data_IF_141009047299
#
_entry.id   IF_141009047299
#
_cell.length_a   1.000
_cell.length_b   1.000
_cell.length_c   1.000
_cell.angle_alpha   90.00
_cell.angle_beta   90.00
_cell.angle_gamma   90.00
#
_symmetry.space_group_name_H-M   'P 1'
#
loop_
_entity.id
_entity.type
_entity.pdbx_description
1 polymer ?
#
# COMPACT_ATOMS: atom_id res chain seq x y z
N UNK A 1 15.95 8.99 4.46
CA UNK A 1 15.45 8.20 5.58
C UNK A 1 15.56 6.84 5.78
N UNK A 2 15.66 6.43 6.57
CA UNK A 2 15.72 4.24 6.53
C UNK A 2 14.03 3.85 6.82
N UNK A 3 13.71 3.45 5.78
CA UNK A 3 12.97 2.24 5.82
C UNK A 3 12.22 0.90 6.21
N UNK A 4 11.56 0.33 6.92
CA UNK A 4 11.75 -0.82 6.94
C UNK A 4 10.30 -1.64 6.81
N UNK A 5 9.67 -1.93 6.01
CA UNK A 5 8.42 -2.54 5.21
C UNK A 5 7.97 -3.47 5.43
N UNK A 6 7.49 -4.15 6.40
CA UNK A 6 6.77 -5.83 6.95
C UNK A 6 5.72 -5.82 5.72
N UNK A 7 5.51 -7.23 5.10
CA UNK A 7 4.60 -7.57 4.33
C UNK A 7 4.32 -6.63 3.06
N UNK A 8 5.69 -6.40 2.54
CA UNK A 8 5.85 -4.79 1.79
C UNK A 8 4.84 -5.14 0.42
N UNK A 9 4.35 -6.28 0.29
CA UNK A 9 3.88 -6.59 -1.12
C UNK A 9 4.39 -5.75 -2.13
N UNK A 10 3.81 -4.95 -2.80
CA UNK A 10 4.50 -4.28 -4.38
C UNK A 10 4.86 -3.07 -3.92
N UNK A 11 5.45 -2.63 -2.98
CA UNK A 11 5.91 -1.41 -2.54
C UNK A 11 5.60 -0.20 -2.13
N UNK A 12 4.20 -0.48 -2.11
CA UNK A 12 3.00 0.45 -2.04
C UNK A 12 2.96 1.90 -1.01
N UNK A 13 4.18 1.46 -0.25
CA UNK A 13 5.03 2.97 0.93
C UNK A 13 5.99 3.69 0.26
N UNK A 14 6.52 2.85 -0.47
CA UNK A 14 7.94 3.16 -1.43
C UNK A 14 7.50 4.19 -2.25
N UNK A 15 6.49 3.64 -3.42
CA UNK A 15 5.89 4.41 -4.25
C UNK A 15 5.03 6.23 -3.37
N UNK A 16 4.28 5.72 -2.46
CA UNK A 16 3.89 6.79 -1.60
C UNK A 16 5.07 8.19 -1.18
N UNK A 17 6.28 7.57 -0.49
CA UNK A 17 7.49 8.31 -0.61
C UNK A 17 7.65 9.02 -1.49
N UNK A 18 8.29 8.50 -2.64
CA UNK A 18 8.74 8.90 -3.99
C UNK A 18 7.51 9.98 -4.09
N UNK A 19 6.27 9.44 -4.69
CA UNK A 19 5.52 10.83 -4.79
C UNK A 19 5.34 11.75 -3.54
N UNK A 20 6.07 12.36 -2.73
CA UNK A 20 6.06 13.06 -1.77
C UNK A 20 7.33 13.88 -2.02
N UNK A 21 8.14 13.51 -2.51
CA UNK A 21 9.55 13.67 -2.87
C UNK A 21 10.34 13.12 -1.56
N UNK A 22 9.97 12.51 -0.77
CA UNK A 22 10.67 12.51 0.51
C UNK A 22 12.07 10.97 -0.03
N UNK A 23 13.17 11.39 0.30
CA UNK A 23 14.30 10.76 0.33
C UNK A 23 14.34 9.55 0.78
N UNK A 24 14.51 8.63 0.34
CA UNK A 24 14.80 7.16 1.17
C UNK A 24 16.35 7.14 0.90
N UNK A 25 17.02 6.92 2.12
CA UNK A 25 18.23 6.61 1.53
C UNK A 25 18.43 4.44 1.82
N UNK A 26 17.95 3.81 2.42
CA UNK A 26 17.72 2.76 2.60
C UNK A 26 16.28 2.27 2.42
N UNK A 27 15.56 1.45 1.54
CA UNK A 27 14.23 0.70 1.87
C UNK A 27 14.75 -1.17 2.22
N UNK A 28 14.57 -1.22 3.16
CA UNK A 28 14.59 -2.77 3.61
C UNK A 28 12.81 -3.59 3.46
N UNK A 29 12.65 -4.52 2.88
CA UNK A 29 10.98 -5.58 2.46
C UNK A 29 11.61 -6.12 2.63
N UNK A 30 10.25 -6.74 3.67
CA UNK A 30 10.20 -8.45 3.96
C UNK A 30 8.86 -8.89 3.27
N UNK A 31 9.33 -9.85 2.67
CA UNK A 31 8.31 -10.41 1.21
C UNK A 31 8.45 -11.59 1.44
N UNK A 32 7.37 -12.40 0.94
CA UNK A 32 7.72 -14.01 0.43
C UNK A 32 7.31 -14.02 -0.46
N UNK A 33 6.06 -13.42 -1.07
CA UNK A 33 5.42 -13.44 -2.54
C UNK A 33 6.39 -13.16 -3.44
N UNK A 34 6.24 -14.04 -4.52
CA UNK A 34 7.64 -14.21 -5.37
C UNK A 34 7.77 -12.95 -6.44
N UNK A 35 5.81 -13.13 -6.89
CA UNK A 35 5.47 -12.02 -7.60
C UNK A 35 5.75 -10.73 -7.56
N UNK A 36 5.72 -10.33 -5.91
CA UNK A 36 5.76 -9.21 -5.76
C UNK A 36 7.19 -8.68 -5.30
N UNK A 37 7.99 -9.25 -4.95
CA UNK A 37 9.46 -8.82 -4.81
C UNK A 37 9.80 -8.87 -6.48
N UNK A 38 9.41 -9.51 -7.22
CA UNK A 38 10.01 -9.07 -8.50
C UNK A 38 9.54 -7.95 -9.18
N UNK A 39 7.59 -7.37 -8.94
CA UNK A 39 7.56 -5.81 -9.27
C UNK A 39 8.43 -4.78 -8.66
N UNK A 40 8.62 -4.77 -6.83
CA UNK A 40 9.48 -3.87 -6.65
C UNK A 40 11.11 -3.80 -7.19
N UNK A 41 11.88 -5.05 -7.48
CA UNK A 41 13.45 -4.76 -8.12
C UNK A 41 13.00 -4.47 -9.32
N UNK A 42 12.21 -4.40 -9.86
CA UNK A 42 11.99 -4.26 -11.34
C UNK A 42 11.60 -2.55 -11.14
N UNK A 43 11.08 -2.05 -10.17
CA UNK A 43 11.05 -0.62 -9.94
C UNK A 43 11.72 -0.06 -8.88
N UNK A 44 11.97 -0.42 -8.10
CA UNK A 44 13.44 -0.40 -6.85
C UNK A 44 14.29 -1.03 -6.88
N UNK A 45 15.53 -1.52 -7.71
CA UNK A 45 16.07 -2.36 -8.00
C UNK A 45 17.05 -1.99 -6.49
N UNK A 46 17.37 -1.33 -5.75
CA UNK A 46 18.09 -1.24 -4.84
C UNK A 46 17.40 -1.12 -3.33
N UNK A 47 15.94 -1.84 -3.42
CA UNK A 47 15.33 -2.52 -2.28
C UNK A 47 15.79 -3.91 -2.31
N UNK A 48 16.13 -3.60 -0.64
CA UNK A 48 16.62 -4.56 0.09
C UNK A 48 15.61 -6.16 0.59
N UNK A 49 16.03 -6.60 0.09
CA UNK A 49 15.16 -7.75 0.17
C UNK A 49 15.05 -8.82 1.21
N UNK A 50 14.86 -8.83 2.39
CA UNK A 50 14.90 -10.10 3.94
C UNK A 50 13.77 -11.13 3.81
N UNK A 51 13.34 -11.29 3.27
CA UNK A 51 12.87 -12.66 2.64
C UNK A 51 11.24 -12.00 4.38
N UNK A 52 10.99 -13.73 4.69
CA UNK A 52 10.12 -14.02 5.56
C UNK A 52 10.25 -13.16 7.03
N UNK A 53 9.28 -12.49 7.12
CA UNK A 53 9.21 -11.94 8.44
C UNK A 53 10.00 -12.47 9.79
N UNK A 54 9.38 -13.77 9.82
CA UNK A 54 9.15 -14.73 10.93
C UNK A 54 11.05 -15.52 10.77
N UNK A 55 11.70 -15.23 9.87
CA UNK A 55 13.14 -15.14 10.03
C UNK A 55 14.39 -14.46 10.19
N UNK A 56 13.27 -13.02 10.24
CA UNK A 56 14.13 -11.86 10.94
C UNK A 56 14.95 -11.88 12.22
N UNK A 57 15.77 -12.51 12.75
CA UNK A 57 16.22 -12.81 14.60
C UNK A 57 16.53 -11.45 14.61
N UNK A 58 16.42 -11.65 15.69
CA UNK A 58 16.93 -10.20 16.84
C UNK A 58 18.64 -9.47 16.25
N UNK A 59 19.47 -10.13 16.03
CA UNK A 59 20.37 -9.85 15.25
C UNK A 59 20.51 -9.66 14.23
N UNK A 60 19.51 -10.04 13.05
CA UNK A 60 19.50 -9.53 11.67
C UNK A 60 18.52 -7.87 12.09
N UNK A 61 17.99 -7.37 13.00
CA UNK A 61 17.47 -6.35 13.04
C UNK A 61 18.22 -5.41 13.75
N UNK A 62 18.96 -5.73 14.83
CA UNK A 62 20.49 -5.16 15.17
C UNK A 62 21.17 -4.44 14.13
N UNK A 63 21.53 -5.38 12.87
CA UNK A 63 22.46 -5.12 12.54
C UNK A 63 21.94 -4.16 11.00
N UNK A 64 20.59 -3.87 10.74
CA UNK A 64 20.35 -2.86 10.33
C UNK A 64 20.34 -1.56 10.69
N UNK A 65 20.88 -0.16 9.39
CA UNK A 65 20.68 1.20 10.49
C UNK A 65 19.74 1.60 10.90
N UNK A 66 19.53 2.51 11.72
CA UNK A 66 18.40 2.94 12.42
C UNK A 66 17.48 2.94 11.60
N UNK A 67 16.12 2.77 11.99
CA UNK A 67 14.67 2.66 10.84
C UNK A 67 14.10 4.03 11.64
N UNK A 68 13.65 5.08 10.59
CA UNK A 68 12.98 6.24 10.98
C UNK A 68 11.33 5.31 10.75
N UNK A 69 10.94 4.85 9.84
CA UNK A 69 9.66 4.68 9.73
C UNK A 69 9.63 2.68 9.49
N UNK A 70 9.07 2.55 10.25
CA UNK A 70 8.25 1.11 10.27
C UNK A 70 7.06 0.87 9.69
N UNK A 71 6.96 0.77 8.50
CA UNK A 71 5.50 0.17 7.83
C UNK A 71 4.87 -1.34 7.35
N UNK A 72 3.82 -1.89 7.56
CA UNK A 72 3.05 -2.94 7.34
C UNK A 72 1.66 -2.87 7.18
N UNK A 73 0.88 -3.97 6.73
CA UNK A 73 -0.22 -4.08 6.56
C UNK A 73 -0.13 -5.75 6.63
N UNK A 74 -0.61 -6.55 8.09
CA UNK A 74 -0.48 -7.95 7.86
C UNK A 74 -1.81 -8.65 7.52
N UNK A 75 -1.24 -10.03 7.21
CA UNK A 75 -2.56 -10.43 6.56
C UNK A 75 -3.93 -10.55 7.07
N UNK A 76 -4.76 -9.83 6.58
CA UNK A 76 -6.58 -10.26 7.47
C UNK A 76 -6.72 -11.06 7.29
N UNK A 77 -6.80 -12.57 6.55
CA UNK A 77 -7.11 -13.47 6.78
C UNK A 77 -8.33 -14.09 7.73
N UNK A 78 -7.60 -13.98 8.39
CA UNK A 78 -8.01 -14.32 10.38
C UNK A 78 -8.84 -13.38 10.53
N UNK A 79 -8.99 -12.24 10.27
CA UNK A 79 -9.85 -11.27 10.88
C UNK A 79 -11.09 -10.84 10.05
N UNK A 80 -10.58 -10.88 8.59
CA UNK A 80 -11.90 -10.39 7.85
C UNK A 80 -12.96 -11.17 7.50
N UNK A 81 -14.66 -10.48 7.62
CA UNK A 81 -15.51 -11.35 7.38
C UNK A 81 -15.60 -12.40 6.71
N UNK A 82 -14.85 -12.11 5.04
CA UNK A 82 -14.75 -13.06 4.09
C UNK A 82 -14.83 -14.73 4.25
N UNK A 83 -14.15 -14.73 5.61
CA UNK A 83 -13.84 -16.12 5.85
C UNK A 83 -14.58 -17.04 6.57
N UNK A 84 -14.82 -17.61 6.29
CA UNK A 84 -16.22 -18.92 7.21
C UNK A 84 -15.87 -19.30 8.15
N UNK A 85 -14.30 -19.23 8.74
CA UNK A 85 -13.94 -20.44 9.75
C UNK A 85 -12.79 -18.91 10.79
N UNK A 86 -13.51 -17.72 11.07
CA UNK A 86 -12.48 -16.46 11.45
C UNK A 86 -11.97 -17.34 13.15
N UNK A 87 -10.77 -17.35 13.55
CA UNK A 87 -9.83 -17.49 14.54
C UNK A 87 -9.60 -16.10 14.98
N UNK A 88 -9.64 -15.01 14.59
CA UNK A 88 -9.33 -13.71 15.80
C UNK A 88 -8.08 -13.44 15.52
N UNK A 89 -6.95 -12.90 16.21
CA UNK A 89 -6.02 -12.44 17.04
C UNK A 89 -5.36 -13.83 17.33
N UNK A 90 -5.92 -14.82 17.40
CA UNK A 90 -5.71 -16.34 18.22
C UNK A 90 -5.08 -17.63 17.10
N UNK A 91 -5.88 -16.95 15.89
CA UNK A 91 -5.28 -18.15 14.92
C UNK A 91 -4.33 -18.16 14.42
N UNK A 92 -3.23 -18.99 13.55
CA UNK A 92 -2.30 -19.57 13.31
C UNK A 92 -1.96 -18.15 12.47
N UNK A 93 -2.55 -17.65 11.68
CA UNK A 93 -2.11 -16.48 10.86
C UNK A 93 -2.30 -15.20 11.10
N UNK A 94 -2.74 -14.98 12.25
CA UNK A 94 -2.93 -13.67 12.93
C UNK A 94 -1.36 -13.48 13.91
N UNK A 95 -0.45 -14.34 14.04
CA UNK A 95 0.91 -14.95 14.17
C UNK A 95 1.66 -13.40 13.72
N UNK A 96 1.33 -12.74 12.42
CA UNK A 96 1.79 -11.83 11.45
C UNK A 96 1.77 -10.67 11.98
N UNK A 97 0.37 -10.79 12.78
CA UNK A 97 0.70 -9.27 13.56
C UNK A 97 1.39 -9.14 14.82
N UNK A 98 1.41 -9.96 15.64
CA UNK A 98 2.86 -10.02 16.65
C UNK A 98 4.38 -10.27 15.97
N UNK A 99 4.65 -10.99 14.79
CA UNK A 99 6.04 -10.29 14.03
C UNK A 99 6.02 -8.84 14.27
N UNK A 100 5.22 -7.91 13.22
CA UNK A 100 5.33 -7.08 13.64
C UNK A 100 5.67 -6.13 14.33
N UNK A 101 4.85 -6.57 15.53
CA UNK A 101 4.78 -6.16 17.21
C UNK A 101 6.19 -6.47 17.62
N UNK A 102 6.56 -7.88 17.56
CA UNK A 102 8.37 -8.06 17.34
C UNK A 102 8.98 -7.29 17.21
N UNK A 103 9.02 -6.75 15.87
CA UNK A 103 10.31 -6.30 15.13
C UNK A 103 10.05 -4.49 15.65
N UNK A 104 8.74 -4.10 15.66
CA UNK A 104 8.18 -2.82 16.65
C UNK A 104 8.96 -2.16 17.40
N UNK A 105 8.83 -3.53 18.77
CA UNK A 105 9.66 -3.55 20.05
C UNK A 105 10.95 -3.37 20.01
N UNK A 106 11.61 -4.27 19.17
CA UNK A 106 13.10 -4.40 18.67
C UNK A 106 13.32 -3.29 18.08
N UNK A 107 13.09 -2.72 17.19
CA UNK A 107 13.72 -1.61 16.43
C UNK A 107 13.78 -0.08 16.39
N UNK A 108 12.25 0.11 17.70
CA UNK A 108 12.17 1.26 18.21
C UNK A 108 12.09 2.35 16.92
N UNK A 109 11.34 2.45 16.38
CA UNK A 109 11.53 3.24 14.70
C UNK A 109 10.90 4.46 15.42
N UNK A 110 11.53 5.46 15.28
CA UNK A 110 10.54 7.02 15.00
C UNK A 110 9.21 7.32 14.56
N UNK A 111 8.58 6.30 13.51
CA UNK A 111 7.44 6.72 13.28
C UNK A 111 6.73 5.03 13.03
N UNK A 112 6.13 4.72 13.17
CA UNK A 112 5.21 3.30 12.43
C UNK A 112 4.09 3.51 11.87
N UNK A 113 3.43 2.87 10.81
CA UNK A 113 2.29 2.46 10.32
C UNK A 113 1.53 1.13 10.06
N UNK A 114 0.63 1.15 10.85
CA UNK A 114 -0.22 -0.75 10.32
C UNK A 114 -1.45 -0.47 10.08
N UNK A 115 -1.64 -1.15 8.63
CA UNK A 115 -2.84 -1.37 8.08
C UNK A 115 -3.68 -2.59 8.00
N UNK A 116 -5.04 -2.67 8.43
CA UNK A 116 -6.00 -3.56 8.54
C UNK A 116 -7.19 -3.70 8.28
N UNK A 117 -7.77 -4.56 8.10
CA UNK A 117 -9.86 -4.48 7.30
C UNK A 117 -9.94 -3.58 8.38
N UNK A 118 -11.05 -2.51 8.01
CA UNK A 118 -12.16 -2.02 8.65
C UNK A 118 -12.90 -2.53 9.65
N UNK A 119 -13.95 -4.13 8.63
CA UNK A 119 -14.31 -5.33 9.46
C UNK A 119 -13.77 -5.92 9.53
N UNK A 120 -13.16 -5.71 10.60
CA UNK A 120 -12.84 -6.70 12.26
C UNK A 120 -13.70 -6.67 13.20
N UNK A 121 -13.68 -7.46 13.87
CA UNK A 121 -14.25 -7.85 15.28
C UNK A 121 -13.77 -6.95 16.36
N UNK A 122 -14.78 -5.96 17.10
CA UNK A 122 -14.70 -5.15 17.85
C UNK A 122 -13.64 -5.40 19.08
N UNK A 123 -13.06 -7.21 19.48
CA UNK A 123 -12.79 -7.97 20.11
C UNK A 123 -11.27 -7.23 19.67
N UNK A 124 -10.77 -8.26 18.50
CA UNK A 124 -9.59 -7.67 17.66
C UNK A 124 -8.88 -6.49 17.40
N UNK A 125 -9.66 -5.35 17.56
CA UNK A 125 -9.49 -4.02 17.11
C UNK A 125 -9.15 -3.81 18.71
N UNK A 126 -9.42 -3.57 18.99
CA UNK A 126 -9.12 -3.27 21.09
C UNK A 126 -7.79 -3.57 21.28
N UNK A 127 -7.30 -4.89 21.07
CA UNK A 127 -6.37 -5.83 21.12
C UNK A 127 -5.57 -4.72 20.22
N UNK A 128 -5.63 -4.62 19.19
CA UNK A 128 -4.49 -3.95 18.40
C UNK A 128 -4.51 -2.31 19.24
N UNK A 129 -5.34 -1.81 19.57
CA UNK A 129 -5.78 -0.29 19.98
C UNK A 129 -4.89 -0.85 21.32
N UNK A 130 -4.82 -1.75 22.21
CA UNK A 130 -4.28 -1.54 23.65
C UNK A 130 -2.68 -1.73 23.32
N UNK A 131 -2.41 -3.10 22.32
CA UNK A 131 -0.78 -3.09 21.86
C UNK A 131 -0.17 -2.57 21.52
N UNK A 132 -0.65 -1.22 20.77
CA UNK A 132 -0.07 -0.20 19.90
C UNK A 132 0.07 0.85 21.00
N UNK A 133 -0.79 1.23 21.69
CA UNK A 133 -1.07 2.00 22.31
C UNK A 133 -2.11 3.31 21.69
N UNK A 134 -2.69 3.46 20.19
CA UNK A 134 -3.46 4.44 20.07
C UNK A 134 -4.47 3.80 19.25
N UNK A 135 -5.42 4.90 18.85
CA UNK A 135 -6.34 4.10 17.87
C UNK A 135 -6.48 4.63 16.58
N UNK A 136 -6.62 3.77 15.45
CA UNK A 136 -6.83 3.95 14.25
C UNK A 136 -7.95 4.93 13.49
N UNK A 137 -7.17 5.53 12.73
CA UNK A 137 -7.77 6.74 11.61
C UNK A 137 -8.51 5.52 10.86
N UNK A 138 -10.04 5.91 10.35
CA UNK A 138 -10.34 4.61 9.70
C UNK A 138 -10.50 5.61 8.10
N UNK A 139 -10.26 5.10 7.47
CA UNK A 139 -10.72 5.36 5.63
C UNK A 139 -11.05 4.58 4.95
N UNK A 140 -11.94 5.14 4.08
CA UNK A 140 -12.45 5.18 3.06
C UNK A 140 -11.96 5.83 1.84
N UNK A 141 -10.94 4.37 0.65
CA UNK A 141 -10.26 5.01 -0.29
C UNK A 141 -11.26 5.55 -1.63
N UNK A 142 -12.38 5.57 -1.49
CA UNK A 142 -13.47 6.44 -2.02
C UNK A 142 -12.82 7.89 -2.26
N UNK A 143 -12.46 8.51 -1.59
CA UNK A 143 -12.00 10.00 -0.77
C UNK A 143 -11.04 10.40 -2.08
N UNK A 144 -10.37 9.46 -2.33
CA UNK A 144 -8.99 9.47 -3.18
C UNK A 144 -9.04 8.55 -4.34
N UNK A 145 -9.83 7.84 -4.35
CA UNK A 145 -9.59 6.50 -5.46
C UNK A 145 -11.27 6.50 -5.92
N UNK A 146 -11.38 5.99 -7.26
CA UNK A 146 -12.72 5.05 -7.55
C UNK A 146 -13.27 3.76 -7.20
N UNK A 147 -12.65 3.53 -6.17
CA UNK A 147 -13.08 2.21 -5.03
C UNK A 147 -13.69 2.44 -3.53
N UNK A 148 -14.47 1.42 -3.66
CA UNK A 148 -15.22 1.68 -1.94
C UNK A 148 -14.17 0.18 -1.48
N UNK A 149 -12.79 0.92 -0.88
CA UNK A 149 -11.74 0.36 0.09
C UNK A 149 -11.88 0.62 1.29
N UNK A 150 -12.46 0.48 2.16
CA UNK A 150 -12.40 0.96 3.76
C UNK A 150 -11.26 0.26 5.12
N UNK A 151 -10.45 0.83 5.56
CA UNK A 151 -9.40 -0.02 5.98
C UNK A 151 -8.98 1.27 7.44
N UNK A 152 -8.37 0.57 8.38
CA UNK A 152 -8.02 0.93 9.82
C UNK A 152 -6.61 1.52 9.77
N UNK A 153 -6.01 2.50 10.13
CA UNK A 153 -4.21 2.71 9.84
C UNK A 153 -4.02 3.29 11.64
N UNK A 154 -2.85 2.59 11.95
CA UNK A 154 -2.91 2.80 13.43
C UNK A 154 -1.66 3.27 13.14
N UNK A 155 -1.30 4.50 13.46
CA UNK A 155 0.13 5.26 13.68
C UNK A 155 0.11 6.25 14.53
N UNK A 156 1.76 6.53 15.04
CA UNK A 156 2.29 8.07 15.36
C UNK A 156 2.70 8.69 14.54
N UNK A 157 2.09 9.00 13.47
CA UNK A 157 2.63 9.62 12.28
C UNK A 157 2.32 10.97 12.83
N UNK A 158 2.62 12.51 12.39
CA UNK A 158 2.24 13.22 12.83
C UNK A 158 1.04 14.43 11.98
N UNK A 159 0.29 14.83 11.99
CA UNK A 159 -0.95 15.70 11.32
C UNK A 159 -1.59 14.90 10.45
N UNK A 160 -2.03 13.54 11.05
CA UNK A 160 -2.83 12.71 10.22
C UNK A 160 -4.25 12.61 10.51
N UNK A 161 -5.20 12.78 9.26
CA UNK A 161 -6.54 13.61 9.10
C UNK A 161 -6.70 12.60 8.44
N UNK A 162 -8.04 12.97 8.06
CA UNK A 162 -9.06 12.17 6.79
C UNK A 162 -8.42 13.02 5.30
N UNK A 163 -8.34 12.26 4.24
CA UNK A 163 -7.96 13.03 2.94
C UNK A 163 -9.42 13.91 2.22
N UNK A 164 -8.82 15.16 1.73
CA UNK A 164 -10.31 15.60 1.47
C UNK A 164 -10.37 15.12 -0.04
N UNK A 165 -12.20 14.64 -0.17
CA UNK A 165 -12.70 14.12 -1.94
C UNK A 165 -12.32 14.74 -2.57
N UNK A 166 -12.00 14.02 -3.49
CA UNK A 166 -11.01 14.23 -5.20
C UNK A 166 -12.40 14.17 -6.17
N UNK A 167 -13.55 13.35 -5.33
CA UNK A 167 -14.48 13.27 -6.45
C UNK A 167 -13.83 12.28 -7.56
N UNK A 168 -13.27 11.67 -7.39
CA UNK A 168 -12.76 10.18 -8.54
C UNK A 168 -13.75 9.42 -8.57
N UNK A 169 -14.30 9.47 -10.06
CA UNK A 169 -15.91 8.57 -10.20
C UNK A 169 -14.88 6.84 -11.09
N UNK A 170 -15.64 6.01 -11.35
CA UNK A 170 -15.17 4.96 -12.00
C UNK A 170 -14.69 5.18 -13.38
N UNK A 171 -16.05 5.98 -14.27
CA UNK A 171 -15.52 6.54 -15.16
C UNK A 171 -14.26 7.30 -15.73
N UNK A 172 -13.41 8.14 -14.55
CA UNK A 172 -12.68 8.29 -14.83
C UNK A 172 -10.99 7.39 -14.64
N UNK A 173 -11.03 6.24 -14.89
CA UNK A 173 -10.31 5.25 -14.06
C UNK A 173 -9.87 3.98 -15.75
N UNK A 174 -11.08 4.49 -16.23
CA UNK A 174 -11.32 3.31 -17.68
C UNK A 174 -10.19 3.63 -18.48
N UNK A 175 -9.80 3.12 -19.50
CA UNK A 175 -9.28 3.48 -20.74
C UNK A 175 -10.34 3.46 -21.83
N UNK A 176 -11.33 2.72 -22.16
CA UNK A 176 -12.31 2.21 -22.61
C UNK A 176 -13.78 1.83 -22.30
N UNK A 177 -14.95 1.97 -22.96
CA UNK A 177 -16.61 1.65 -22.66
C UNK A 177 -16.69 2.33 -21.62
N UNK A 178 -17.88 2.37 -20.59
CA UNK A 178 -18.17 3.07 -19.55
C UNK A 178 -18.82 1.70 -18.52
N UNK A 179 -19.34 2.57 -17.73
CA UNK A 179 -19.67 1.84 -16.41
C UNK A 179 -21.32 2.68 -15.81
N UNK A 180 -22.11 1.83 -15.11
CA UNK A 180 -23.55 2.45 -14.57
C UNK A 180 -22.73 2.72 -12.92
N UNK A 181 -21.91 2.35 -12.74
CA UNK A 181 -21.35 2.40 -10.94
C UNK A 181 -20.30 4.02 -11.69
N UNK A 182 -20.83 4.72 -9.90
CA UNK A 182 -19.94 5.87 -9.39
C UNK A 182 -18.62 5.11 -8.91
N UNK A 183 -18.39 4.33 -8.33
CA UNK A 183 -17.03 3.10 -7.66
C UNK A 183 -17.30 1.87 -8.28
N UNK A 184 -16.26 1.34 -8.53
CA UNK A 184 -15.64 -0.03 -7.60
C UNK A 184 -16.09 -0.26 -6.43
N UNK A 185 -16.20 -1.80 -6.23
CA UNK A 185 -16.02 -2.65 -5.21
C UNK A 185 -14.53 -2.39 -5.03
N UNK A 186 -14.44 -2.79 -4.16
CA UNK A 186 -12.51 -2.86 -3.57
C UNK A 186 -11.77 -4.02 -4.10
N UNK A 187 -10.89 -3.89 -4.77
CA UNK A 187 -10.17 -5.05 -5.21
C UNK A 187 -10.00 -6.22 -4.24
N UNK A 188 -9.76 -7.22 -4.96
CA UNK A 188 -9.64 -8.41 -4.07
C UNK A 188 -8.47 -9.38 -4.43
N UNK A 189 -8.31 -10.18 -4.11
CA UNK A 189 -7.13 -11.63 -4.39
C UNK A 189 -7.80 -12.29 -5.44
N UNK A 190 -9.34 -12.28 -5.38
CA UNK A 190 -10.15 -13.14 -6.70
C UNK A 190 -10.15 -12.68 -7.63
N UNK A 191 -9.97 -11.16 -7.77
CA UNK A 191 -10.35 -10.51 -9.11
C UNK A 191 -8.51 -11.30 -10.35
N UNK A 192 -8.06 -12.01 -9.38
CA UNK A 192 -6.52 -12.31 -10.66
C UNK A 192 -7.67 -13.78 -11.01
N UNK A 193 -8.63 -14.47 -10.79
CA UNK A 193 -9.34 -15.35 -11.34
C UNK A 193 -10.21 -14.80 -11.59
N UNK A 194 -10.30 -14.20 -12.91
CA UNK A 194 -11.61 -13.62 -13.32
C UNK A 194 -12.80 -15.14 -13.94
N UNK A 195 -13.78 -14.47 -13.92
CA UNK A 195 -15.16 -15.85 -14.31
C UNK A 195 -14.97 -15.71 -15.91
N UNK A 196 -14.83 -16.65 -16.86
CA UNK A 196 -14.65 -16.95 -18.12
C UNK A 196 -15.80 -16.71 -18.92
N UNK A 197 -17.32 -17.36 -18.56
CA UNK A 197 -18.55 -16.86 -19.22
C UNK A 197 -19.01 -15.63 -18.90
N UNK A 198 -19.85 -14.98 -19.69
CA UNK A 198 -19.94 -13.86 -20.09
C UNK A 198 -21.53 -13.73 -18.94
N UNK A 199 -21.96 -14.65 -19.19
CA UNK A 199 -23.22 -14.77 -18.90
C UNK A 199 -23.32 -14.89 -16.88
N UNK A 200 -21.97 -15.37 -16.56
CA UNK A 200 -21.81 -15.68 -15.08
C UNK A 200 -21.13 -14.75 -14.63
N UNK A 201 -20.30 -13.71 -15.67
CA UNK A 201 -20.04 -12.54 -15.14
C UNK A 201 -20.63 -11.66 -15.39
N UNK A 202 -21.90 -11.34 -15.97
CA UNK A 202 -23.21 -10.63 -15.70
C UNK A 202 -24.20 -10.97 -14.19
N UNK A 203 -24.34 -12.15 -14.05
CA UNK A 203 -24.92 -12.78 -12.70
C UNK A 203 -24.33 -12.59 -11.91
N UNK A 204 -22.93 -12.10 -11.64
CA UNK A 204 -22.46 -11.91 -10.17
C UNK A 204 -22.46 -10.44 -10.66
N UNK A 205 -22.56 -9.71 -11.23
CA UNK A 205 -22.59 -8.49 -11.33
C UNK A 205 -23.68 -7.92 -11.04
N UNK A 206 -25.06 -8.37 -11.82
CA UNK A 206 -26.51 -7.28 -11.52
C UNK A 206 -27.07 -8.02 -10.35
N UNK A 207 -26.87 -9.22 -9.80
CA UNK A 207 -27.49 -10.53 -8.93
C UNK A 207 -26.97 -10.14 -7.47
N UNK A 208 -25.66 -9.90 -7.52
CA UNK A 208 -24.95 -10.21 -6.48
C UNK A 208 -24.09 -8.98 -5.93
N UNK A 209 -24.17 -8.18 -7.19
CA UNK A 209 -23.31 -6.67 -6.80
C UNK A 209 -21.90 -7.62 -6.47
N UNK A 210 -21.39 -8.77 -7.17
CA UNK A 210 -20.12 -9.00 -6.51
C UNK A 210 -19.11 -8.95 -7.47
N UNK A 211 -19.00 -8.09 -8.43
CA UNK A 211 -17.98 -7.72 -9.27
C UNK A 211 -17.74 -6.50 -9.70
N UNK A 212 -16.83 -5.61 -10.42
CA UNK A 212 -16.59 -4.65 -11.39
C UNK A 212 -16.80 -5.18 -13.09
N UNK A 213 -17.34 -4.74 -13.71
CA UNK A 213 -17.89 -4.80 -15.38
C UNK A 213 -17.37 -3.24 -15.95
N UNK A 214 -17.28 -3.37 -17.06
CA UNK A 214 -17.45 -2.63 -18.16
C UNK A 214 -17.84 -2.97 -19.27
N UNK A 215 -18.64 -1.90 -19.54
CA UNK A 215 -19.56 -2.21 -20.58
C UNK A 215 -19.20 -1.28 -22.20
N UNK A 216 -18.43 -2.24 -23.31
CA UNK A 216 -17.81 -1.76 -24.17
C UNK A 216 -18.64 -0.75 -25.24
N UNK A 217 -19.27 -1.44 -25.38
CA UNK A 217 -20.27 -0.70 -26.88
C UNK A 217 -21.33 0.28 -26.33
N UNK A 218 -21.31 0.85 -25.44
CA UNK A 218 -22.25 2.06 -24.99
C UNK A 218 -23.62 1.64 -24.50
N UNK A 219 -23.76 0.35 -24.34
CA UNK A 219 -24.96 -0.28 -24.23
C UNK A 219 -24.61 -1.44 -23.42
N UNK A 220 -25.90 -1.44 -22.26
CA UNK A 220 -25.62 -2.34 -20.91
C UNK A 220 -26.09 -3.57 -21.80
N UNK A 221 -25.23 -4.50 -22.12
CA UNK A 221 -25.79 -5.83 -22.66
C UNK A 221 -24.39 -7.07 -22.01
N UNK A 222 -25.22 -8.18 -22.11
CA UNK A 222 -24.16 -9.14 -21.34
C UNK A 222 -23.06 -9.80 -22.59
N UNK A 223 -23.28 -9.86 -23.26
CA UNK A 223 -22.33 -10.09 -24.80
C UNK A 223 -20.45 -9.20 -24.49
N UNK A 224 -20.55 -8.13 -24.42
CA UNK A 224 -20.02 -6.79 -24.73
C UNK A 224 -19.85 -6.25 -23.01
N UNK A 225 -19.71 -7.06 -22.41
CA UNK A 225 -18.93 -6.73 -20.77
C UNK A 225 -17.31 -7.38 -20.87
N UNK A 226 -16.78 -6.46 -20.02
CA UNK A 226 -15.22 -7.16 -19.68
C UNK A 226 -14.80 -6.72 -18.27
N UNK A 227 -14.10 -7.07 -17.61
CA UNK A 227 -13.36 -7.22 -16.53
C UNK A 227 -12.27 -6.02 -16.70
N UNK A 228 -11.75 -5.21 -16.22
CA UNK A 228 -11.15 -4.12 -15.83
C UNK A 228 -9.92 -4.54 -15.99
N UNK A 229 -9.04 -4.37 -16.87
CA UNK A 229 -8.11 -4.59 -17.58
C UNK A 229 -6.88 -4.08 -16.50
N UNK A 230 -5.56 -3.94 -16.64
CA UNK A 230 -4.35 -4.04 -15.82
C UNK A 230 -3.96 -2.81 -15.43
N UNK A 231 -4.01 -1.67 -16.14
CA UNK A 231 -3.84 0.04 -16.09
C UNK A 231 -5.12 0.30 -15.30
N UNK A 232 -6.29 0.20 -15.65
CA UNK A 232 -7.34 0.33 -14.82
C UNK A 232 -7.09 -0.38 -13.29
N UNK A 233 -6.78 -1.61 -13.04
CA UNK A 233 -6.69 -1.89 -11.72
C UNK A 233 -5.49 -0.98 -10.83
N UNK A 234 -4.65 -0.87 -12.04
CA UNK A 234 -3.57 0.01 -10.88
C UNK A 234 -3.72 1.61 -10.70
N UNK A 235 -4.79 1.83 -11.64
CA UNK A 235 -5.21 3.36 -11.17
C UNK A 235 -5.99 3.52 -10.08
N UNK A 236 -7.10 2.32 -10.02
CA UNK A 236 -8.04 1.85 -9.22
C UNK A 236 -7.02 1.92 -7.46
N UNK A 237 -5.85 1.17 -7.69
CA UNK A 237 -4.90 1.22 -6.65
C UNK A 237 -4.50 2.87 -5.96
N UNK A 238 -4.64 3.43 -7.30
CA UNK A 238 -3.29 4.64 -7.10
C UNK A 238 -2.27 4.58 -7.73
N UNK A 239 -1.62 3.40 -8.17
CA UNK A 239 -0.90 2.84 -8.29
C UNK A 239 -0.21 3.81 -10.24
N UNK A 240 0.85 4.10 -10.01
CA UNK A 240 1.51 4.32 -11.37
C UNK A 240 1.03 3.65 -12.39
N UNK A 241 0.36 4.30 -13.91
CA UNK A 241 0.44 3.40 -15.26
C UNK A 241 1.13 2.28 -15.45
N UNK A 242 1.25 1.08 -15.50
CA UNK A 242 2.95 0.18 -16.20
C UNK A 242 3.59 0.00 -15.29
N UNK A 243 3.44 0.21 -14.13
CA UNK A 243 3.98 -0.07 -12.67
C UNK A 243 4.10 -2.05 -12.54
N UNK A 244 2.74 -2.74 -13.00
CA UNK A 244 3.02 -4.13 -12.69
C UNK A 244 2.86 -4.65 -14.10
N UNK A 245 3.55 -3.93 -15.28
CA UNK A 245 3.84 -4.31 -16.30
C UNK A 245 4.69 -5.52 -16.97
N UNK A 246 5.44 -6.40 -16.00
CA UNK A 246 6.38 -7.37 -16.31
C UNK A 246 5.40 -8.83 -15.39
N UNK A 247 4.46 -8.74 -15.11
CA UNK A 247 3.04 -8.93 -14.73
C UNK A 247 1.91 -9.63 -16.32
N UNK A 248 1.60 -10.26 -16.45
CA UNK A 248 0.40 -10.65 -16.66
C UNK A 248 -0.60 -9.68 -16.00
N UNK A 249 -1.78 -9.79 -16.22
CA UNK A 249 -3.42 -8.58 -15.83
C UNK A 249 -3.75 -9.78 -14.58
N UNK A 250 -3.43 -11.48 -14.98
CA UNK A 250 -4.56 -12.01 -13.66
C UNK A 250 -3.18 -11.70 -12.47
N UNK A 251 -1.99 -11.90 -12.42
CA UNK A 251 -0.76 -12.00 -11.80
C UNK A 251 -1.10 -10.01 -11.03
N UNK A 252 -0.98 -8.97 -11.79
CA UNK A 252 -1.06 -8.01 -11.05
C UNK A 252 -2.40 -8.34 -10.69
N UNK A 253 -3.72 -8.05 -11.05
CA UNK A 253 -4.86 -8.18 -9.82
C UNK A 253 -4.40 -9.01 -8.68
N UNK A 254 -3.60 -10.37 -8.39
CA UNK A 254 -3.49 -10.86 -7.25
C UNK A 254 -2.66 -9.80 -6.49
N UNK A 255 -1.65 -9.19 -7.03
CA UNK A 255 -0.72 -7.71 -5.86
C UNK A 255 -1.53 -6.47 -5.55
N UNK A 256 -2.48 -6.02 -6.64
CA UNK A 256 -3.49 -4.99 -6.74
C UNK A 256 -4.45 -5.03 -5.60
N UNK A 257 -4.80 -6.39 -5.34
CA UNK A 257 -5.92 -6.35 -4.49
C UNK A 257 -5.51 -7.20 -3.14
N UNK A 258 -4.13 -6.92 -2.84
CA UNK A 258 -3.41 -7.07 -1.39
C UNK A 258 -2.86 -6.00 -0.67
N UNK A 259 -2.81 -4.81 -2.36
CA UNK A 259 -1.82 -3.64 -2.04
C UNK A 259 -2.83 -2.46 -1.18
N UNK A 260 -1.90 -1.89 -0.90
CA UNK A 260 -2.62 -0.42 -0.44
C UNK A 260 -3.49 0.63 -1.46
N UNK A 261 -4.23 1.29 -1.47
CA UNK A 261 -4.11 2.44 -2.04
C UNK A 261 -3.06 3.57 -1.57
N UNK A 262 -2.35 4.02 -2.82
CA UNK A 262 -1.38 4.65 -2.82
C UNK A 262 -1.82 5.97 -2.12
N UNK A 263 -2.24 6.93 -2.60
CA UNK A 263 -2.72 7.83 -2.49
C UNK A 263 -2.87 8.26 -1.15
N UNK A 264 -3.90 7.00 -0.48
CA UNK A 264 -4.08 7.05 1.24
C UNK A 264 -2.78 7.23 2.11
N UNK A 265 -1.80 6.43 1.72
CA UNK A 265 -0.90 6.42 2.72
C UNK A 265 0.53 7.72 2.00
N UNK A 266 0.16 7.67 1.16
CA UNK A 266 0.57 9.29 0.25
C UNK A 266 0.09 10.62 1.53
N UNK A 267 -0.94 10.61 1.56
CA UNK A 267 -2.11 11.17 2.68
C UNK A 267 -1.58 11.11 3.89
N UNK A 268 -1.29 10.08 4.77
CA UNK A 268 -0.67 9.71 5.59
C UNK A 268 0.58 10.07 5.77
N UNK A 269 1.68 9.58 4.95
CA UNK A 269 2.96 9.99 5.14
C UNK A 269 3.16 11.80 4.52
N UNK A 270 2.66 12.82 4.28
CA UNK A 270 2.90 14.25 4.30
C UNK A 270 2.95 14.51 5.34
N UNK A 271 2.64 14.13 6.57
CA UNK A 271 3.47 15.04 8.23
C UNK A 271 4.64 14.64 8.41
N UNK A 272 5.52 13.73 7.15
CA UNK A 272 6.76 13.71 7.53
C UNK A 272 7.95 14.65 6.44
N UNK A 273 6.55 15.49 5.61
CA UNK A 273 7.74 16.16 4.84
C UNK A 273 8.30 16.97 5.17
N UNK A 274 7.93 17.95 6.04
CA UNK A 274 8.49 19.13 7.24
C UNK A 274 9.91 18.84 7.34
N UNK A 275 10.16 17.35 7.92
CA UNK A 275 11.15 17.05 8.43
C UNK A 275 12.09 16.23 7.65
N UNK A 276 11.64 15.81 5.91
CA UNK A 276 12.57 15.23 5.63
C UNK A 276 12.98 15.59 4.32
N UNK A 277 11.79 16.55 3.52
CA UNK A 277 12.68 17.61 2.90
C UNK A 277 13.26 18.65 3.02
N UNK A 278 13.28 19.36 4.51
CA UNK A 278 13.99 20.33 4.81
C UNK A 278 15.20 19.96 4.94
N UNK A 279 15.83 18.41 5.33
CA UNK A 279 16.95 18.10 5.30
C UNK A 279 18.13 17.77 4.43
N UNK A 280 17.04 17.85 2.93
CA UNK A 280 17.97 17.69 1.39
C UNK A 280 18.10 19.32 1.39
N UNK A 281 16.98 20.45 1.35
CA UNK A 281 17.50 21.79 1.35
C UNK A 281 18.71 22.31 2.19
N UNK A 282 18.76 21.93 3.39
CA UNK A 282 20.13 22.04 4.64
C UNK A 282 21.60 21.25 4.02
N UNK A 283 21.29 20.06 3.57
CA UNK A 283 22.40 19.50 2.89
C UNK A 283 22.72 19.66 1.42
N UNK A 284 21.87 20.40 0.70
CA UNK A 284 22.83 21.13 -0.33
C UNK A 284 23.20 22.21 -0.16
N UNK A 285 22.50 23.20 0.73
CA UNK A 285 22.81 24.93 1.48
C UNK A 285 24.56 23.89 1.88
N UNK A 286 24.78 23.25 2.59
CA UNK A 286 25.87 23.00 3.38
C UNK A 286 27.16 22.61 2.25
N UNK A 287 26.96 21.20 0.94
CA UNK A 287 27.65 21.45 0.19
C UNK A 287 27.69 22.24 -0.54
N UNK A 288 27.21 23.17 -1.24
CA UNK A 288 27.79 24.65 -1.71
C UNK A 288 28.62 25.04 -1.33
N UNK A 289 27.91 25.76 0.12
CA UNK A 289 28.68 26.23 0.83
C UNK A 289 30.38 25.89 1.03
N UNK A 290 30.29 24.06 1.30
CA UNK A 290 31.49 24.15 1.45
C UNK A 290 32.59 24.02 -0.15
N UNK A 291 31.74 24.05 -1.06
CA UNK A 291 32.11 24.37 -2.60
C UNK A 291 32.95 25.75 -2.82
N UNK A 292 32.12 26.71 -2.00
CA UNK A 292 32.22 28.08 -2.54
C UNK A 292 33.66 28.50 -1.50
N UNK A 293 33.90 27.90 -0.46
CA UNK A 293 34.89 28.04 0.72
C UNK A 293 36.32 27.58 0.01
N UNK A 294 36.23 26.02 -0.62
CA UNK A 294 37.12 25.33 -1.00
C UNK A 294 37.45 26.45 -2.64
N UNK A 295 36.27 26.91 -3.54
CA UNK A 295 37.07 27.76 -4.38
C UNK A 295 37.94 29.02 -4.72
N UNK A 296 37.19 30.01 -2.72
CA UNK A 296 37.60 30.95 -2.48
C UNK A 296 39.11 30.32 -1.99
N UNK A 297 39.75 29.27 -1.55
CA UNK A 297 41.14 29.62 -1.15
C UNK A 297 42.29 28.90 -2.04
N UNK A 298 41.32 28.60 -3.27
CA UNK A 298 42.06 28.53 -4.39
C UNK A 298 43.04 29.77 -4.99
N UNK A 299 41.66 30.75 -5.12
CA UNK A 299 41.82 32.07 -5.41
C UNK A 299 42.45 32.96 -4.44
N UNK A 300 43.28 32.46 -3.10
CA UNK A 300 43.61 33.54 -2.13
C UNK A 300 45.21 33.52 -2.29
N UNK A 301 46.04 31.97 -2.40
CA UNK A 301 47.04 31.64 -2.82
C UNK A 301 48.08 31.74 -4.30
#
# INVERSE_FOLDING_TARGET
MNVLSLFDGMSCGQIALNKLGIVVDNYFASEIKENAIKVTQYNYPNTIQLGDVKSLTDEKLESLPKIDLLIGGSPCQDLSPAMKKRKGLKGSKSQLFWEYIRVLNKIQPKYFLLENVARMKNEDKEVINETLGVKPIRINSKLVSAQLRDRLYWTNLPNVSLPKDRGIKLEHVLETGFTDREKSRALLASDSRPLKSKEKMWHRYKNTGFTTIVFENGIEDTHNIRYLNQVELERLQTVPSGYTKILNRNQAADLLGDGWTVDVIAHLFNGLKEEYIMKEVNLDSAQNMELDKLYIEQITV
#
